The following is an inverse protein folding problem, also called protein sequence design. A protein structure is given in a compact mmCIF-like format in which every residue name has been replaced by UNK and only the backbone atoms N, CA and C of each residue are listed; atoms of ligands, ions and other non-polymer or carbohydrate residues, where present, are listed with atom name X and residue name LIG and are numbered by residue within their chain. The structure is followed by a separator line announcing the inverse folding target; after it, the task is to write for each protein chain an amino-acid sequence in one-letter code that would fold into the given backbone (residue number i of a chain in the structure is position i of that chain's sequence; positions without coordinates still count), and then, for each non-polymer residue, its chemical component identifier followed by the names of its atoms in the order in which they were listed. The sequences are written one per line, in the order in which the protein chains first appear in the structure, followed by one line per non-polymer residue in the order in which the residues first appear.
data_IF_894759816490
#
_entry.id   IF_894759816490
#
_cell.length_a   1.000
_cell.length_b   1.000
_cell.length_c   1.000
_cell.angle_alpha   90.00
_cell.angle_beta   90.00
_cell.angle_gamma   90.00
#
_symmetry.space_group_name_H-M   'P 1'
#
loop_
_entity.id
_entity.type
_entity.pdbx_description
1 polymer ?
#
# COMPACT_ATOMS: atom_id res chain seq x y z
N UNK A 1 14.59 -30.18 -5.33
CA UNK A 1 14.27 -28.61 -5.11
C UNK A 1 14.04 -27.86 -4.02
N UNK A 2 15.34 -27.32 -3.24
CA UNK A 2 15.42 -26.57 -2.16
C UNK A 2 14.49 -25.52 -2.35
N UNK A 3 12.74 -25.49 -1.86
CA UNK A 3 12.04 -23.96 -1.13
C UNK A 3 12.83 -23.59 -0.41
N UNK A 4 14.16 -22.59 -0.50
CA UNK A 4 14.41 -21.62 0.12
C UNK A 4 13.37 -20.32 0.04
N UNK A 5 12.79 -20.49 1.55
CA UNK A 5 12.07 -19.02 1.88
C UNK A 5 12.62 -18.17 1.41
N UNK A 6 11.29 -17.04 0.97
CA UNK A 6 11.63 -15.63 0.03
C UNK A 6 12.50 -14.70 1.59
N UNK A 7 13.74 -14.56 0.99
CA UNK A 7 14.66 -13.49 1.27
C UNK A 7 14.42 -12.28 1.17
N UNK A 8 14.40 -11.55 2.22
CA UNK A 8 14.72 -9.85 2.42
C UNK A 8 15.84 -9.31 1.58
N UNK A 9 15.89 -9.03 0.37
CA UNK A 9 16.89 -8.12 -0.04
C UNK A 9 17.38 -7.14 0.21
N UNK A 10 16.51 -6.09 0.70
CA UNK A 10 16.02 -4.64 0.57
C UNK A 10 15.08 -4.28 1.82
N UNK A 11 14.90 -3.63 2.85
CA UNK A 11 14.00 -2.94 3.57
C UNK A 11 14.00 -1.37 3.37
N UNK A 12 12.83 -1.18 3.93
CA UNK A 12 12.98 0.25 3.81
C UNK A 12 10.98 0.60 4.85
N UNK A 13 10.90 2.08 4.81
CA UNK A 13 9.46 2.23 4.95
C UNK A 13 8.69 3.76 4.27
N UNK A 14 7.86 3.54 4.10
CA UNK A 14 7.14 4.58 3.54
C UNK A 14 5.92 5.04 4.73
N UNK A 15 5.94 6.36 4.74
CA UNK A 15 5.04 7.13 5.54
C UNK A 15 3.88 7.23 4.95
N UNK A 16 2.77 7.16 5.97
CA UNK A 16 1.41 7.57 5.23
C UNK A 16 0.34 7.51 6.74
N UNK A 17 0.36 8.93 6.46
CA UNK A 17 0.34 9.49 7.68
C UNK A 17 1.04 9.23 8.82
N UNK A 18 0.53 9.19 9.87
CA UNK A 18 1.01 8.68 11.15
C UNK A 18 1.78 7.15 11.50
N UNK A 19 1.32 6.43 9.66
CA UNK A 19 1.89 5.18 10.00
C UNK A 19 3.00 4.73 9.04
N UNK A 20 3.95 3.98 9.37
CA UNK A 20 5.27 3.48 8.88
C UNK A 20 5.04 2.20 8.23
N UNK A 21 4.49 2.19 7.12
CA UNK A 21 4.14 0.96 6.41
C UNK A 21 5.76 0.27 5.69
N UNK A 22 6.04 -0.65 6.65
CA UNK A 22 7.34 -1.55 5.78
C UNK A 22 6.91 -2.05 4.29
N UNK A 23 8.13 -1.41 4.01
CA UNK A 23 8.23 -2.04 2.71
C UNK A 23 9.61 -3.24 2.36
N UNK A 24 9.27 -4.53 1.23
CA UNK A 24 10.38 -4.92 0.86
C UNK A 24 10.63 -4.90 -0.55
N UNK A 25 12.06 -5.49 -0.77
CA UNK A 25 12.37 -6.16 -1.92
C UNK A 25 13.06 -7.56 -1.72
N UNK A 26 12.08 -8.48 -2.15
CA UNK A 26 12.80 -9.68 -1.79
C UNK A 26 14.06 -10.09 -2.75
N UNK A 27 14.81 -11.53 -2.67
CA UNK A 27 16.20 -11.72 -3.35
C UNK A 27 15.15 -11.92 -4.88
N UNK A 28 14.44 -12.31 -5.27
CA UNK A 28 14.14 -12.92 -6.66
C UNK A 28 13.47 -11.01 -7.33
N UNK A 29 13.78 -10.11 -6.77
CA UNK A 29 13.20 -8.32 -7.15
C UNK A 29 11.74 -8.50 -6.91
N UNK A 30 10.82 -9.27 -6.64
CA UNK A 30 9.31 -9.49 -5.98
C UNK A 30 9.52 -7.73 -4.94
N UNK A 31 8.87 -6.86 -4.91
CA UNK A 31 8.65 -5.89 -3.72
C UNK A 31 6.86 -5.78 -3.27
N UNK A 32 7.25 -5.31 -2.34
CA UNK A 32 5.51 -5.55 -1.65
C UNK A 32 5.67 -4.90 0.13
N UNK A 33 4.77 -5.27 1.12
CA UNK A 33 4.72 -4.60 2.09
C UNK A 33 4.30 -5.71 3.20
N UNK A 34 4.59 -5.38 4.92
CA UNK A 34 4.55 -6.52 5.79
C UNK A 34 2.21 -6.04 5.95
N UNK A 35 2.35 -7.20 5.62
CA UNK A 35 0.18 -7.01 5.36
C UNK A 35 -0.31 -6.28 6.08
N UNK A 36 0.11 -6.74 7.96
CA UNK A 36 -0.46 -6.42 9.21
C UNK A 36 -0.30 -4.40 9.08
N UNK A 37 0.89 -3.98 8.58
CA UNK A 37 1.17 -2.50 8.79
C UNK A 37 0.10 -1.87 7.48
N UNK A 38 0.33 -2.08 5.82
CA UNK A 38 -0.82 -2.52 5.26
C UNK A 38 -1.98 -1.58 5.34
N UNK A 39 -2.27 -3.21 6.23
CA UNK A 39 -4.12 -3.09 6.77
C UNK A 39 -4.64 -1.99 7.87
N UNK A 40 -3.25 -1.46 8.50
CA UNK A 40 -3.16 -0.33 9.55
C UNK A 40 -3.14 0.91 8.59
N UNK A 41 -2.38 0.91 7.43
CA UNK A 41 -2.35 2.30 6.84
C UNK A 41 -3.67 2.73 5.85
N UNK A 42 -4.72 1.82 5.80
CA UNK A 42 -6.08 1.97 5.03
C UNK A 42 -6.71 2.17 5.83
N UNK A 43 -6.78 2.36 7.39
CA UNK A 43 -7.62 2.40 8.47
C UNK A 43 -8.01 1.07 9.48
N UNK A 44 -7.61 0.38 9.45
CA UNK A 44 -7.92 -0.58 10.01
C UNK A 44 -6.77 -0.36 11.47
N UNK A 45 -7.76 0.02 12.35
CA UNK A 45 -7.51 -0.36 13.52
C UNK A 45 -7.25 -1.22 14.60
N UNK A 46 -7.32 -2.62 14.29
CA UNK A 46 -7.44 -3.73 15.22
C UNK A 46 -6.00 -4.04 15.27
N UNK A 47 -5.38 -4.80 16.66
CA UNK A 47 -3.75 -5.15 16.67
C UNK A 47 -3.84 -6.21 15.57
N UNK A 48 -4.67 -7.01 14.81
CA UNK A 48 -4.47 -8.53 14.30
C UNK A 48 -5.67 -8.27 13.22
N UNK A 49 -5.29 -7.78 12.28
CA UNK A 49 -6.69 -7.43 11.23
C UNK A 49 -6.37 -8.51 10.13
N UNK A 50 -5.94 -9.33 10.42
CA UNK A 50 -5.50 -10.77 9.82
C UNK A 50 -6.95 -11.27 8.65
N UNK A 51 -7.63 -12.14 9.60
CA UNK A 51 -8.54 -12.12 8.74
C UNK A 51 -9.67 -11.55 8.10
N UNK A 52 -10.31 -10.53 9.39
CA UNK A 52 -11.05 -9.40 8.32
C UNK A 52 -10.23 -8.54 7.32
N UNK A 53 -9.45 -8.30 7.20
CA UNK A 53 -8.43 -7.53 6.25
C UNK A 53 -8.76 -8.92 4.89
N UNK A 54 -8.60 -9.58 4.95
CA UNK A 54 -8.60 -10.89 4.25
C UNK A 54 -10.19 -10.67 3.36
N UNK A 55 -11.15 -10.91 4.53
CA UNK A 55 -12.35 -10.75 4.13
C UNK A 55 -12.56 -10.11 3.41
N UNK A 56 -12.08 -8.46 3.88
CA UNK A 56 -12.57 -6.77 3.09
C UNK A 56 -11.80 -6.89 1.90
N UNK A 57 -10.71 -7.38 1.23
CA UNK A 57 -9.94 -7.78 0.63
C UNK A 57 -11.13 -8.26 -0.55
N UNK A 58 -11.46 -9.09 -0.25
CA UNK A 58 -12.43 -10.45 -1.06
C UNK A 58 -13.92 -9.45 -1.60
N UNK A 59 -14.30 -8.72 -0.89
CA UNK A 59 -15.28 -7.77 -1.18
C UNK A 59 -14.78 -6.71 -1.72
N UNK A 60 -13.92 -6.02 -1.39
CA UNK A 60 -13.50 -4.79 -2.09
C UNK A 60 -12.60 -4.84 -3.50
N UNK A 61 -12.02 -5.59 -3.77
CA UNK A 61 -10.85 -5.71 -4.55
C UNK A 61 -10.29 -7.73 -4.75
N UNK A 62 -11.66 -7.83 -5.43
CA UNK A 62 -11.73 -9.80 -5.43
C UNK A 62 -10.78 -10.08 -6.29
N UNK A 63 -10.10 -9.66 -7.40
CA UNK A 63 -9.18 -9.91 -8.12
C UNK A 63 -7.66 -9.48 -7.58
N UNK A 64 -7.61 -8.37 -6.40
CA UNK A 64 -5.96 -8.53 -5.68
C UNK A 64 -6.17 -10.04 -4.79
N UNK A 65 -7.15 -10.73 -4.84
CA UNK A 65 -7.00 -12.39 -4.01
C UNK A 65 -6.23 -13.28 -4.91
N UNK A 66 -6.18 -13.05 -5.77
CA UNK A 66 -5.04 -14.09 -7.08
C UNK A 66 -3.81 -13.40 -6.94
N UNK A 67 -2.91 -12.47 -6.29
CA UNK A 67 -1.78 -12.08 -6.01
C UNK A 67 -1.73 -12.46 -4.41
N UNK A 68 -2.38 -12.88 -3.63
CA UNK A 68 -2.48 -13.05 -2.14
C UNK A 68 -2.46 -14.94 -2.36
N UNK A 69 -3.25 -15.50 -3.10
CA UNK A 69 -3.48 -16.92 -3.57
C UNK A 69 -2.06 -17.72 -3.79
N UNK A 70 -0.74 -16.79 -4.52
CA UNK A 70 0.25 -17.37 -4.97
C UNK A 70 1.52 -16.78 -3.81
N UNK A 71 1.29 -16.01 -3.14
CA UNK A 71 2.25 -15.59 -2.62
C UNK A 71 2.10 -15.45 -1.02
N UNK A 72 1.11 -15.55 -0.59
CA UNK A 72 -0.17 -14.95 0.78
C UNK A 72 0.42 -16.31 2.16
N UNK A 73 1.42 -17.27 1.64
CA UNK A 73 1.60 -18.01 2.76
C UNK A 73 3.14 -18.04 2.69
N UNK A 74 3.93 -16.91 2.44
CA UNK A 74 5.24 -16.52 2.42
C UNK A 74 5.21 -15.89 3.37
N UNK A 75 5.59 -16.69 4.72
CA UNK A 75 6.19 -15.59 6.04
C UNK A 75 7.41 -15.25 5.66
N UNK A 76 8.39 -14.07 5.39
CA UNK A 76 9.05 -13.60 5.75
C UNK A 76 9.79 -12.97 6.48
N UNK A 77 11.14 -13.06 6.96
CA UNK A 77 12.16 -12.91 8.12
C UNK A 77 12.46 -11.48 7.70
N UNK A 78 11.99 -10.70 8.66
CA UNK A 78 12.19 -9.25 9.00
C UNK A 78 14.00 -8.89 8.94
N UNK A 79 14.92 -7.80 8.78
CA UNK A 79 16.17 -7.17 9.79
C UNK A 79 16.01 -7.74 11.01
N UNK A 80 15.24 -7.18 11.77
CA UNK A 80 15.10 -7.22 13.25
C UNK A 80 15.09 -8.98 13.54
N UNK A 81 14.79 -9.57 12.87
CA UNK A 81 14.48 -11.12 13.22
C UNK A 81 13.03 -11.48 12.94
N UNK A 82 12.15 -10.79 13.58
CA UNK A 82 10.35 -10.85 13.09
C UNK A 82 10.03 -11.74 11.78
N UNK A 83 9.76 -12.24 12.14
CA UNK A 83 8.66 -12.69 11.09
C UNK A 83 7.32 -12.07 10.57
N UNK A 84 6.74 -11.85 9.36
CA UNK A 84 5.72 -11.07 8.99
C UNK A 84 5.55 -11.77 7.64
N UNK A 85 3.94 -11.18 7.89
CA UNK A 85 3.06 -11.82 6.21
C UNK A 85 3.40 -11.14 5.02
N UNK A 86 3.72 -11.58 4.02
CA UNK A 86 4.37 -10.39 2.75
C UNK A 86 3.07 -10.12 2.04
N UNK A 87 2.60 -8.99 1.65
CA UNK A 87 1.62 -8.77 0.92
C UNK A 87 2.29 -7.63 -0.84
N UNK A 88 2.07 -8.47 -1.63
CA UNK A 88 2.91 -8.18 -2.92
C UNK A 88 2.67 -6.47 -3.42
N UNK A 89 3.47 -5.91 -4.24
CA UNK A 89 2.86 -4.69 -4.90
C UNK A 89 1.80 -4.58 -5.38
N UNK A 90 1.23 -3.63 -5.64
CA UNK A 90 -0.15 -3.49 -6.35
C UNK A 90 -1.18 -3.58 -5.64
N UNK A 91 -1.16 -4.19 -4.42
CA UNK A 91 -2.35 -4.42 -3.85
C UNK A 91 -2.73 -3.41 -3.16
N UNK A 92 -1.96 -2.79 -2.29
CA UNK A 92 -2.36 -1.30 -1.56
C UNK A 92 -3.15 -0.19 -2.90
N UNK A 93 -2.92 -0.34 -3.67
CA UNK A 93 -3.46 0.36 -5.39
C UNK A 93 -4.90 -0.15 -5.46
N UNK A 94 -5.09 -1.36 -5.88
CA UNK A 94 -6.21 -2.54 -5.69
C UNK A 94 -7.06 -1.90 -4.55
N UNK A 95 -6.82 -1.95 -3.33
CA UNK A 95 -7.55 -1.52 -1.94
C UNK A 95 -8.52 -0.26 -2.31
N UNK A 96 -7.26 0.57 -2.06
CA UNK A 96 -7.72 1.95 -2.34
C UNK A 96 -8.38 2.45 -3.29
N UNK A 97 -8.59 1.51 -4.80
CA UNK A 97 -9.54 1.98 -5.91
C UNK A 97 -10.35 1.25 -5.59
N UNK A 98 -10.91 0.07 -4.73
CA UNK A 98 -11.95 -1.10 -4.40
C UNK A 98 -12.89 -0.32 -3.59
N UNK A 99 -12.30 0.44 -2.70
CA UNK A 99 -12.89 1.51 -1.89
C UNK A 99 -13.40 2.72 -2.69
N UNK A 100 -12.68 3.00 -3.38
CA UNK A 100 -13.24 4.13 -4.08
C UNK A 100 -14.47 3.88 -4.74
N UNK A 101 -14.07 3.01 -5.64
CA UNK A 101 -14.97 2.23 -6.64
C UNK A 101 -16.92 1.86 -5.73
N UNK A 102 -16.15 1.19 -4.96
CA UNK A 102 -17.93 1.21 -4.17
C UNK A 102 -18.64 1.86 -3.10
N UNK A 103 -17.49 3.03 -3.06
CA UNK A 103 -18.34 4.41 -2.68
C UNK A 103 -18.80 4.97 -3.26
N UNK A 104 -17.96 5.30 -4.68
CA UNK A 104 -18.83 5.91 -5.95
C UNK A 104 -20.25 4.87 -6.36
N UNK A 105 -19.79 3.85 -6.55
CA UNK A 105 -21.40 2.88 -7.00
C UNK A 105 -22.34 2.92 -5.56
N UNK A 106 -22.24 3.18 -4.14
CA UNK A 106 -22.88 3.05 -3.17
C UNK A 106 -23.22 1.88 -2.48
N UNK A 107 -22.26 0.63 -2.74
CA UNK A 107 -22.06 -0.67 -2.58
C UNK A 107 -21.34 -0.41 -1.22
N UNK A 108 -20.68 0.09 -0.73
CA UNK A 108 -19.60 0.51 0.25
C UNK A 108 -20.82 0.20 2.08
N UNK A 109 -20.14 -0.59 2.80
CA UNK A 109 -21.20 -1.09 4.01
C UNK A 109 -20.73 0.23 4.90
N UNK A 110 -21.60 0.54 5.32
CA UNK A 110 -21.90 1.82 6.39
C UNK A 110 -20.41 1.74 7.61
N UNK A 111 -20.27 0.26 8.05
CA UNK A 111 -19.26 0.77 8.84
C UNK A 111 -17.92 1.05 8.55
N UNK A 112 -17.82 1.17 7.18
CA UNK A 112 -16.74 1.19 6.51
C UNK A 112 -16.23 2.65 5.39
N UNK A 113 -17.34 3.21 5.61
CA UNK A 113 -17.27 4.84 5.40
C UNK A 113 -16.21 5.16 5.47
N UNK A 114 -15.77 5.49 6.89
CA UNK A 114 -14.63 5.69 7.35
C UNK A 114 -13.54 5.96 6.76
N UNK A 115 -13.23 4.71 5.66
CA UNK A 115 -12.10 4.10 5.01
C UNK A 115 -11.87 5.20 3.52
N UNK A 116 -12.81 5.81 3.36
CA UNK A 116 -12.71 6.80 2.17
C UNK A 116 -12.24 7.88 1.99
N UNK A 117 -12.30 8.49 2.97
CA UNK A 117 -11.32 9.93 3.41
C UNK A 117 -9.83 9.58 3.11
N UNK A 118 -9.21 8.28 4.16
CA UNK A 118 -8.11 8.37 3.86
C UNK A 118 -8.02 7.38 2.64
N UNK A 119 -8.07 6.35 2.05
CA UNK A 119 -7.93 5.93 0.91
C UNK A 119 -8.01 6.67 -0.58
N UNK A 120 -9.13 7.74 -0.31
CA UNK A 120 -9.17 8.86 -1.13
C UNK A 120 -7.84 9.78 -1.63
N UNK A 121 -7.15 10.31 -0.33
CA UNK A 121 -6.06 10.48 -0.53
C UNK A 121 -4.48 9.91 -0.79
N UNK A 122 -4.86 8.58 -0.35
CA UNK A 122 -3.47 7.94 -0.98
C UNK A 122 -3.60 7.28 -2.02
N UNK A 123 -4.63 7.08 -2.90
CA UNK A 123 -4.75 6.75 -4.09
C UNK A 123 -4.40 7.90 -5.14
N UNK A 124 -4.76 9.09 -4.79
CA UNK A 124 -4.34 10.72 -4.96
C UNK A 124 -2.93 10.96 -5.21
N UNK A 125 -2.76 10.67 -3.91
CA UNK A 125 -0.93 10.91 -3.91
C UNK A 125 0.21 9.53 -4.43
N UNK A 126 -0.47 8.41 -4.60
CA UNK A 126 0.12 7.73 -5.62
C UNK A 126 0.06 7.77 -6.89
N UNK A 127 -1.17 8.28 -7.42
CA UNK A 127 -1.44 8.26 -8.80
C UNK A 127 -0.29 9.76 -9.17
N UNK A 128 -0.04 10.97 -8.64
CA UNK A 128 0.91 12.05 -8.47
C UNK A 128 1.90 11.49 -8.65
N UNK A 129 1.87 10.73 -8.06
CA UNK A 129 3.75 10.40 -7.15
C UNK A 129 4.38 9.43 -8.83
N UNK A 130 3.46 8.21 -9.34
CA UNK A 130 3.35 7.58 -10.31
C UNK A 130 3.90 8.36 -11.21
N UNK A 131 2.80 9.14 -11.88
CA UNK A 131 2.57 10.20 -12.83
C UNK A 131 4.32 10.45 -13.03
N UNK A 132 4.47 11.34 -11.53
CA UNK A 132 6.09 12.40 -12.08
C UNK A 132 7.00 10.83 -12.34
N UNK A 133 6.98 10.02 -11.67
CA UNK A 133 8.27 9.19 -11.90
C UNK A 133 8.12 8.84 -13.16
N UNK A 134 6.97 8.47 -13.80
CA UNK A 134 6.91 7.99 -15.09
C UNK A 134 7.65 9.26 -16.14
N UNK A 135 7.30 10.89 -15.75
CA UNK A 135 8.10 11.85 -16.41
C UNK A 135 9.65 11.63 -16.12
N UNK A 136 9.85 11.58 -14.86
CA UNK A 136 11.73 11.70 -14.58
C UNK A 136 12.12 10.52 -14.92
N UNK A 137 11.38 9.20 -15.35
CA UNK A 137 12.20 8.30 -16.13
C UNK A 137 12.38 8.28 -17.73
N UNK A 138 10.61 8.62 -18.08
CA UNK A 138 11.10 9.40 -19.52
C UNK A 138 11.79 10.47 -20.13
N UNK A 139 12.13 11.37 -19.41
CA UNK A 139 13.08 12.38 -19.94
C UNK A 139 14.73 11.71 -19.37
N UNK A 140 14.96 10.98 -18.12
CA UNK A 140 15.83 11.08 -17.70
C UNK A 140 16.69 11.65 -16.08
N UNK A 141 15.58 11.91 -15.98
CA UNK A 141 15.76 13.46 -14.58
C UNK A 141 15.95 12.88 -13.42
N UNK A 142 15.30 11.91 -13.64
CA UNK A 142 15.24 11.11 -11.93
C UNK A 142 16.42 10.95 -11.56
N UNK A 143 18.08 10.84 -12.53
CA UNK A 143 19.43 11.18 -11.94
C UNK A 143 19.82 12.57 -11.26
N UNK A 144 19.48 13.63 -11.71
CA UNK A 144 19.10 14.67 -10.72
C UNK A 144 18.33 14.97 -9.58
N UNK A 145 17.46 14.13 -9.33
CA UNK A 145 16.52 14.08 -8.33
C UNK A 145 17.08 13.60 -6.92
N UNK A 146 16.96 14.20 -5.83
CA UNK A 146 17.07 14.07 -4.63
C UNK A 146 17.15 12.03 -4.31
N UNK A 147 17.44 11.07 -3.96
CA UNK A 147 17.39 9.96 -3.61
C UNK A 147 15.92 9.73 -2.84
N UNK A 148 15.22 10.53 -2.11
CA UNK A 148 14.07 10.57 -1.05
C UNK A 148 13.04 11.65 -2.12
N UNK A 149 13.17 12.15 -3.09
CA UNK A 149 12.50 12.86 -3.98
C UNK A 149 10.88 12.30 -4.01
N UNK A 150 10.39 11.19 -4.35
CA UNK A 150 9.46 10.53 -4.64
C UNK A 150 8.73 10.60 -3.42
N UNK A 151 9.57 10.01 -2.28
CA UNK A 151 9.05 10.03 -0.75
C UNK A 151 8.59 11.13 -0.11
N UNK A 152 9.32 12.08 -0.64
CA UNK A 152 8.90 13.32 0.11
C UNK A 152 7.46 14.20 -0.57
N UNK A 153 7.68 13.88 -2.17
CA UNK A 153 6.55 14.04 -3.20
C UNK A 153 5.15 13.72 -2.65
N UNK A 154 5.18 12.13 -2.46
CA UNK A 154 4.19 11.34 -1.89
C UNK A 154 3.62 12.20 -0.52
N UNK A 155 4.36 12.23 0.71
CA UNK A 155 4.07 12.90 1.95
C UNK A 155 3.52 14.24 1.80
N UNK A 156 3.65 15.01 0.66
CA UNK A 156 3.32 16.46 0.42
C UNK A 156 1.79 16.56 -0.17
N UNK A 157 1.86 15.37 -1.20
CA UNK A 157 0.51 15.10 -2.09
C UNK A 157 -0.49 14.41 -1.05
N UNK A 158 -0.13 13.44 0.08
CA UNK A 158 -0.88 13.07 0.50
C UNK A 158 -1.52 13.93 1.75
N UNK A 159 -0.86 15.38 2.56
CA UNK A 159 -1.57 16.05 3.48
C UNK A 159 -2.29 17.37 2.58
N UNK A 160 -1.79 17.35 1.36
CA UNK A 160 -2.72 18.00 0.22
C UNK A 160 -4.30 17.46 0.41
N UNK A 161 -3.67 16.64 -0.54
CA UNK A 161 -5.20 15.69 -0.62
C UNK A 161 -6.39 15.66 0.65
N UNK A 162 -5.59 15.39 2.17
CA UNK A 162 -6.51 15.33 2.85
C UNK A 162 -7.02 16.54 3.79
N UNK A 163 -5.90 17.68 2.98
CA UNK A 163 -6.74 19.36 3.60
C UNK A 163 -8.15 19.52 2.68
N UNK A 164 -7.82 18.99 1.01
CA UNK A 164 -8.55 19.07 0.64
C UNK A 164 -10.15 18.57 0.66
N UNK A 165 -10.01 17.09 0.95
CA UNK A 165 -11.38 16.47 1.31
C UNK A 165 -12.06 17.34 3.17
N UNK A 166 -11.37 17.87 3.92
CA UNK A 166 -11.85 18.59 4.86
C UNK A 166 -12.81 20.17 4.49
N UNK A 167 -11.88 20.78 3.30
CA UNK A 167 -12.24 21.67 2.36
C UNK A 167 -13.60 21.33 1.83
N UNK A 168 -13.62 20.30 1.14
CA UNK A 168 -15.08 19.72 0.47
C UNK A 168 -16.29 19.18 1.33
N UNK A 169 -16.30 18.59 2.34
CA UNK A 169 -17.14 18.32 3.48
C UNK A 169 -16.94 18.92 4.86
#
# INVERSE_FOLDING_TARGET
MTNSSPQVRCYGTIQIGDISLECVVLNDGTSGYVQRQLAHAIGFTEKRPGSRFRRFLAEIAPNSLSYFDKTSQDVIRLPNGATATFAPCGILTEVVAGVMESASLGTLHTQRKHLVKPCSAIYRALAKTGEAALIDEATGYQRNRAPDYLQNLFDKLLRESASDWERRF
#
